data_IF_643496511234
#
_entry.id   IF_643496511234
#
_cell.length_a   1.000
_cell.length_b   1.000
_cell.length_c   1.000
_cell.angle_alpha   90.00
_cell.angle_beta   90.00
_cell.angle_gamma   90.00
#
_symmetry.space_group_name_H-M   'P 1'
#
loop_
_entity.id
_entity.type
_entity.pdbx_description
1 polymer ?
#
# COMPACT_ATOMS: atom_id res chain seq x y z
N UNK A 1 2.26 11.85 -5.97
CA UNK A 1 3.46 12.91 -6.07
C UNK A 1 3.25 14.18 -5.43
N UNK A 2 2.23 15.07 -5.47
CA UNK A 2 1.99 15.99 -4.85
C UNK A 2 2.53 16.81 -3.41
N UNK A 3 1.86 15.90 -2.69
CA UNK A 3 2.81 15.67 -1.42
C UNK A 3 4.40 15.96 -1.14
N UNK A 4 4.69 15.02 -1.69
CA UNK A 4 6.01 15.11 -1.64
C UNK A 4 6.93 15.91 -2.76
N UNK A 5 6.29 16.86 -3.78
CA UNK A 5 6.52 17.90 -4.25
C UNK A 5 6.56 19.13 -3.60
N UNK A 6 5.50 18.93 -2.63
CA UNK A 6 5.13 20.14 -1.96
C UNK A 6 6.20 20.37 -0.58
N UNK A 7 6.88 19.06 -0.08
CA UNK A 7 7.59 18.88 0.95
C UNK A 7 9.17 19.46 0.31
N UNK A 8 9.32 18.79 -0.94
CA UNK A 8 10.58 19.82 -1.99
C UNK A 8 10.69 20.83 -1.68
N UNK A 9 9.61 21.11 -1.92
CA UNK A 9 9.77 22.59 -2.26
C UNK A 9 9.84 23.65 -1.01
N UNK A 10 8.79 22.75 0.34
CA UNK A 10 8.91 23.52 1.54
C UNK A 10 10.01 23.53 2.26
N UNK A 11 11.61 22.56 2.11
CA UNK A 11 12.59 22.56 2.54
C UNK A 11 13.28 23.40 1.81
N UNK A 12 12.92 23.71 0.20
CA UNK A 12 13.78 25.10 -0.13
C UNK A 12 13.59 25.74 0.04
N UNK A 13 12.29 26.45 0.05
CA UNK A 13 11.73 28.01 0.98
C UNK A 13 12.71 27.95 2.07
N UNK A 14 11.76 26.81 3.34
CA UNK A 14 12.75 27.22 4.89
C UNK A 14 15.00 27.11 4.48
N UNK A 15 15.07 26.72 3.39
CA UNK A 15 16.39 27.22 3.22
C UNK A 15 16.87 28.48 2.54
N UNK A 16 15.98 28.96 1.70
CA UNK A 16 15.82 30.03 1.63
C UNK A 16 16.06 31.50 2.72
N UNK A 17 15.19 31.23 3.61
CA UNK A 17 14.98 31.62 4.92
C UNK A 17 15.99 31.62 5.61
N UNK A 18 17.03 31.61 5.63
CA UNK A 18 18.54 31.67 6.26
C UNK A 18 18.47 30.73 7.59
N UNK A 19 19.39 30.83 8.04
CA UNK A 19 19.77 30.08 9.22
C UNK A 19 18.75 29.62 10.71
N UNK A 20 17.97 30.82 10.69
CA UNK A 20 16.84 31.06 11.23
C UNK A 20 15.42 29.65 11.42
N UNK A 21 15.50 28.75 10.00
CA UNK A 21 14.80 28.20 9.88
C UNK A 21 15.43 26.66 9.48
N UNK A 22 16.60 26.89 9.70
CA UNK A 22 17.42 25.39 9.89
C UNK A 22 16.53 24.24 10.44
N UNK A 23 16.10 24.51 11.58
CA UNK A 23 15.13 23.09 12.20
C UNK A 23 14.22 23.02 11.09
N UNK A 24 13.25 23.94 10.84
CA UNK A 24 11.83 23.63 9.76
C UNK A 24 12.82 22.96 8.47
N UNK A 25 13.69 23.44 7.97
CA UNK A 25 14.26 22.66 6.74
C UNK A 25 14.73 21.12 7.18
N UNK A 26 15.22 20.70 8.61
CA UNK A 26 15.64 19.27 8.51
C UNK A 26 14.77 18.81 8.42
N UNK A 27 13.53 18.96 9.47
CA UNK A 27 12.45 18.53 9.82
C UNK A 27 11.56 18.18 8.32
N UNK A 28 11.61 19.24 7.33
CA UNK A 28 10.96 18.97 6.16
C UNK A 28 12.21 17.74 5.26
N UNK A 29 13.16 17.77 5.14
CA UNK A 29 13.89 16.70 4.98
C UNK A 29 13.85 15.43 5.34
N UNK A 30 13.38 14.94 6.77
CA UNK A 30 13.53 14.51 7.59
C UNK A 30 12.06 13.47 6.90
N UNK A 31 10.80 14.34 7.17
CA UNK A 31 9.30 14.02 6.34
C UNK A 31 9.41 13.66 5.20
N UNK A 32 10.38 14.07 3.67
CA UNK A 32 10.05 13.99 2.58
C UNK A 32 11.14 12.47 2.08
N UNK A 33 12.39 12.18 3.70
CA UNK A 33 12.68 10.41 3.25
C UNK A 33 11.76 9.85 3.65
N UNK A 34 10.91 9.54 5.02
CA UNK A 34 9.59 8.95 5.26
C UNK A 34 8.57 9.09 4.18
N UNK A 35 8.14 9.80 3.73
CA UNK A 35 7.37 10.40 2.82
C UNK A 35 7.85 9.13 1.18
N UNK A 36 8.88 9.54 1.13
CA UNK A 36 9.92 8.53 -0.32
C UNK A 36 9.58 6.89 0.19
N UNK A 37 10.15 6.79 1.49
CA UNK A 37 10.18 5.31 1.76
C UNK A 37 8.79 4.43 2.09
N UNK A 38 8.29 5.11 2.42
CA UNK A 38 6.27 4.93 2.14
C UNK A 38 5.79 4.97 0.69
N UNK A 39 6.02 5.45 -0.42
CA UNK A 39 5.74 5.21 -1.38
C UNK A 39 6.25 4.49 -2.31
N UNK A 40 7.86 3.92 -1.82
CA UNK A 40 8.25 2.94 -2.59
C UNK A 40 7.17 1.72 -1.64
N UNK A 41 7.92 1.48 -0.75
CA UNK A 41 7.55 0.13 0.40
C UNK A 41 6.50 -0.39 0.64
N UNK A 42 5.33 0.74 1.10
CA UNK A 42 3.74 0.56 2.06
C UNK A 42 2.96 0.77 0.15
N UNK A 43 2.89 1.46 -0.33
CA UNK A 43 2.18 2.24 -1.41
C UNK A 43 1.97 0.80 -2.27
N UNK A 44 2.67 0.58 -3.13
CA UNK A 44 2.33 -0.48 -3.89
C UNK A 44 1.95 -1.94 -3.47
N UNK A 45 2.63 -2.18 -2.34
CA UNK A 45 1.70 -3.46 -1.54
C UNK A 45 0.18 -3.33 -1.52
N UNK A 46 -0.10 -1.91 -0.56
CA UNK A 46 -0.99 -1.61 -0.29
C UNK A 46 -2.06 -1.82 -1.13
N UNK A 47 -1.87 -0.99 -2.57
CA UNK A 47 -3.16 -1.43 -3.85
C UNK A 47 -3.18 -2.45 -4.07
N UNK A 48 -2.50 -3.72 -4.04
CA UNK A 48 -2.70 -4.67 -4.87
C UNK A 48 -3.57 -5.53 -3.03
N UNK A 49 -2.92 -5.57 -2.07
CA UNK A 49 -3.57 -6.60 -1.03
C UNK A 49 -4.58 -5.79 -0.09
N UNK A 50 -4.63 -4.43 -0.41
CA UNK A 50 -6.16 -3.95 0.84
C UNK A 50 -7.12 -3.96 -0.82
N UNK A 51 -7.67 -4.86 -0.77
CA UNK A 51 -8.68 -5.30 -1.99
C UNK A 51 -9.71 -6.23 -0.89
N UNK A 52 -10.87 -5.38 -0.98
CA UNK A 52 -12.06 -6.94 -0.19
C UNK A 52 -12.38 -7.85 -0.73
N UNK A 53 -11.80 -8.10 -2.04
CA UNK A 53 -11.95 -8.91 -2.37
C UNK A 53 -10.63 -10.34 -2.16
N UNK A 54 -9.90 -10.05 -1.42
CA UNK A 54 -9.37 -10.69 -0.70
C UNK A 54 -9.88 -12.09 -0.16
N UNK A 55 -9.92 -12.86 -0.26
CA UNK A 55 -10.00 -14.39 0.21
C UNK A 55 -8.69 -15.10 0.89
N UNK A 56 -9.22 -15.93 1.73
CA UNK A 56 -8.27 -17.32 1.98
C UNK A 56 -7.31 -17.87 0.77
N UNK A 57 -8.13 -18.25 0.09
CA UNK A 57 -7.33 -18.48 -1.09
C UNK A 57 -6.43 -18.11 -2.06
N UNK A 58 -6.77 -16.52 -2.12
CA UNK A 58 -5.64 -15.45 -2.53
C UNK A 58 -4.62 -15.74 -1.54
N UNK A 59 -4.83 -15.64 -0.69
CA UNK A 59 -3.89 -15.64 0.28
C UNK A 59 -2.75 -17.17 0.52
N UNK A 60 -3.64 -18.17 0.51
CA UNK A 60 -2.35 -19.37 0.36
C UNK A 60 -1.56 -18.96 -1.41
N UNK A 61 -2.18 -19.12 -2.31
CA UNK A 61 -1.99 -18.54 -3.43
C UNK A 61 -0.63 -18.00 -3.46
N UNK A 62 -0.38 -16.60 -2.61
CA UNK A 62 0.47 -15.47 -2.22
C UNK A 62 2.26 -16.05 -1.79
N UNK A 63 0.77 -17.04 -0.69
CA UNK A 63 2.26 -17.90 0.10
C UNK A 63 3.01 -18.58 -0.98
N UNK A 64 1.94 -19.62 -1.64
CA UNK A 64 2.66 -20.72 -2.07
C UNK A 64 3.65 -20.21 -3.50
N UNK A 65 3.61 -19.04 -3.76
CA UNK A 65 4.18 -17.97 -4.83
C UNK A 65 5.43 -17.44 -4.54
N UNK A 66 5.09 -16.73 -3.32
CA UNK A 66 6.13 -16.32 -2.55
C UNK A 66 7.03 -16.53 -1.77
N UNK A 67 6.52 -17.76 -0.91
CA UNK A 67 7.33 -18.62 0.05
C UNK A 67 6.96 -17.67 1.32
N UNK A 68 6.98 -16.47 0.74
CA UNK A 68 6.32 -15.99 2.35
C UNK A 68 5.50 -16.03 3.10
N UNK A 69 5.31 -16.88 4.62
CA UNK A 69 4.62 -16.96 5.55
C UNK A 69 3.96 -16.31 6.23
N UNK A 70 1.74 -16.12 5.91
CA UNK A 70 1.28 -14.94 6.33
C UNK A 70 0.69 -15.63 7.49
N UNK A 71 0.63 -15.17 8.54
CA UNK A 71 0.34 -15.56 9.75
C UNK A 71 -1.26 -15.49 9.80
N UNK A 72 -2.01 -16.42 10.04
CA UNK A 72 -3.18 -16.67 9.86
C UNK A 72 -3.73 -16.42 11.30
N UNK A 73 -4.51 -14.94 11.68
CA UNK A 73 -5.33 -14.24 12.93
C UNK A 73 -5.32 -13.30 12.74
N UNK A 74 -6.26 -12.46 13.28
CA UNK A 74 -7.41 -11.38 13.24
C UNK A 74 -6.45 -10.40 12.99
N UNK A 75 -6.66 -9.65 12.06
CA UNK A 75 -6.37 -8.04 11.76
C UNK A 75 -4.80 -8.03 11.44
N UNK A 76 -4.82 -7.90 10.25
CA UNK A 76 -3.19 -7.96 9.33
C UNK A 76 -3.32 -5.82 9.14
N UNK A 77 -2.04 -5.49 9.42
CA UNK A 77 -1.39 -4.38 8.90
C UNK A 77 -0.49 -4.67 7.89
N UNK A 78 -0.50 -3.21 6.86
CA UNK A 78 0.47 -3.06 5.86
C UNK A 78 2.26 -3.50 6.61
N UNK A 79 2.34 -3.11 7.89
CA UNK A 79 3.45 -3.05 7.99
C UNK A 79 3.97 -4.58 8.45
N UNK A 80 2.77 -5.37 8.80
CA UNK A 80 3.77 -6.80 8.92
C UNK A 80 3.81 -7.46 7.83
N UNK A 81 3.33 -7.18 6.75
CA UNK A 81 3.67 -7.71 5.26
C UNK A 81 5.21 -6.90 4.96
N UNK A 82 5.31 -6.02 4.58
CA UNK A 82 6.36 -5.45 4.61
C UNK A 82 7.67 -5.57 5.57
N UNK A 83 7.44 -6.59 6.98
CA UNK A 83 8.38 -7.22 7.99
C UNK A 83 8.22 -8.52 7.55
N UNK A 84 7.75 -8.68 6.52
CA UNK A 84 7.86 -10.71 6.22
C UNK A 84 8.28 -10.29 4.73
N UNK A 85 8.51 -9.23 4.17
CA UNK A 85 9.21 -9.13 3.11
C UNK A 85 8.36 -8.92 1.99
N UNK A 86 7.18 -8.88 1.90
CA UNK A 86 5.76 -9.08 0.89
C UNK A 86 6.24 -7.96 -0.13
N UNK A 87 6.58 -6.71 -0.21
CA UNK A 87 6.73 -5.73 -0.66
C UNK A 87 7.28 -5.99 -1.78
N UNK A 88 8.82 -7.04 -1.59
CA UNK A 88 9.20 -7.23 -2.94
C UNK A 88 9.04 -8.18 -3.63
N UNK A 89 7.49 -8.52 -3.24
CA UNK A 89 6.68 -9.58 -4.19
C UNK A 89 5.79 -8.85 -5.19
N UNK A 90 5.73 -7.74 -5.36
CA UNK A 90 4.39 -7.05 -5.53
C UNK A 90 4.32 -7.32 -6.88
N UNK A 91 5.37 -7.67 -7.99
CA UNK A 91 4.96 -7.80 -9.63
C UNK A 91 4.33 -9.50 -9.33
N UNK A 92 5.00 -10.11 -8.57
CA UNK A 92 4.27 -11.53 -8.71
C UNK A 92 3.53 -12.33 -8.14
N UNK A 93 2.97 -11.11 -7.15
CA UNK A 93 1.37 -11.20 -6.78
C UNK A 93 0.24 -10.35 -7.22
N UNK A 94 0.73 -9.40 -8.51
CA UNK A 94 -0.70 -8.57 -8.80
C UNK A 94 -1.24 -9.46 -9.32
N UNK A 95 -1.16 -10.45 -10.60
CA UNK A 95 -1.85 -11.49 -10.66
C UNK A 95 -3.41 -11.69 -10.24
N UNK A 96 -2.65 -12.43 -8.77
CA UNK A 96 -3.41 -13.11 -7.89
C UNK A 96 -4.70 -11.38 -7.34
N UNK A 97 -4.04 -10.61 -6.96
CA UNK A 97 -4.66 -9.32 -6.43
C UNK A 97 -5.78 -8.80 -7.60
N UNK A 98 -5.42 -8.82 -8.66
CA UNK A 98 -6.47 -8.49 -9.88
C UNK A 98 -7.28 -9.33 -9.87
N UNK A 99 -7.02 -10.48 -9.79
CA UNK A 99 -8.19 -11.19 -9.99
C UNK A 99 -9.30 -11.44 -9.06
N UNK A 100 -8.94 -11.44 -7.58
CA UNK A 100 -9.49 -10.92 -6.41
C UNK A 100 -10.71 -9.79 -7.07
N UNK A 101 -9.99 -9.19 -7.17
CA UNK A 101 -10.91 -7.50 -6.96
C UNK A 101 -11.75 -7.67 -8.46
N UNK A 102 -11.37 -8.24 -9.58
CA UNK A 102 -12.07 -9.20 -10.59
C UNK A 102 -13.70 -10.17 -9.63
N UNK A 103 -13.32 -10.71 -9.23
CA UNK A 103 -14.06 -11.59 -8.48
C UNK A 103 -15.63 -10.75 -8.13
N UNK A 104 -14.77 -10.35 -6.50
CA UNK A 104 -15.25 -9.30 -6.09
C UNK A 104 -16.23 -8.30 -6.61
N UNK A 105 -15.97 -7.56 -7.76
CA UNK A 105 -17.10 -6.85 -8.65
C UNK A 105 -17.96 -7.76 -9.05
N UNK A 106 -17.66 -9.17 -9.64
CA UNK A 106 -18.74 -10.34 -10.09
C UNK A 106 -19.68 -10.73 -8.61
N UNK A 107 -18.86 -10.65 -7.97
CA UNK A 107 -19.90 -11.26 -6.72
C UNK A 107 -21.16 -9.95 -6.28
N UNK A 108 -20.29 -8.93 -6.22
CA UNK A 108 -21.33 -7.39 -5.54
C UNK A 108 -22.66 -7.21 -7.11
N UNK A 109 -22.18 -7.61 -8.12
CA UNK A 109 -22.94 -7.48 -9.31
C UNK A 109 -24.24 -8.98 -9.54
N UNK A 110 -23.19 -10.10 -8.79
CA UNK A 110 -24.65 -11.33 -8.21
C UNK A 110 -25.42 -10.80 -7.40
N UNK A 111 -25.17 -10.33 -5.84
CA UNK A 111 -26.19 -9.78 -4.71
C UNK A 111 -26.65 -8.80 -5.30
N UNK A 112 -26.69 -7.97 -6.29
CA UNK A 112 -27.25 -6.82 -6.75
C UNK A 112 -28.35 -7.61 -7.35
N UNK A 113 -28.30 -8.65 -8.35
CA UNK A 113 -29.06 -8.84 -9.31
C UNK A 113 -30.31 -9.72 -8.41
N UNK A 114 -29.97 -11.19 -7.67
CA UNK A 114 -30.37 -11.20 -6.45
C UNK A 114 -31.55 -10.58 -5.57
N UNK A 115 -30.68 -9.43 -5.24
CA UNK A 115 -31.55 -8.47 -4.65
C UNK A 115 -32.77 -7.56 -5.15
N UNK A 116 -32.83 -7.40 -6.39
CA UNK A 116 -33.44 -7.11 -7.10
C UNK A 116 -34.85 -7.84 -7.41
N UNK A 117 -34.37 -9.06 -7.24
CA UNK A 117 -35.50 -10.10 -7.27
C UNK A 117 -36.29 -10.24 -6.51
N UNK A 118 -36.00 -10.01 -4.97
CA UNK A 118 -36.65 -10.21 -4.23
C UNK A 118 -37.69 -9.13 -3.58
#
# INVERSE_FOLDING_TARGET
EELYRTLVKSAKDFEKAGEKRQVAKRIAESLQIEVKEFMTDSVPLMLLICNPGMKERHWNDIETLTGVRIPKGETYTINMMIELGLNHHCKAIEDICISANKEYGLQLAMDKMENEWK
#
